data_IF_398687550132
#
_entry.id   IF_398687550132
#
_cell.length_a   1.000
_cell.length_b   1.000
_cell.length_c   1.000
_cell.angle_alpha   90.00
_cell.angle_beta   90.00
_cell.angle_gamma   90.00
#
_symmetry.space_group_name_H-M   'P 1'
#
loop_
_entity.id
_entity.type
_entity.pdbx_description
1 polymer ?
#
# COMPACT_ATOMS: atom_id res chain seq x y z
N UNK A 1 -10.51 6.58 16.07
CA UNK A 1 -9.94 5.59 15.56
C UNK A 1 -10.36 4.43 15.61
N UNK A 2 -10.46 3.76 14.94
CA UNK A 2 -11.27 2.64 14.39
C UNK A 2 -10.25 1.48 14.07
N UNK A 3 -10.34 0.25 14.23
CA UNK A 3 -9.36 -0.70 13.10
C UNK A 3 -8.83 -0.65 12.01
N UNK A 4 -10.63 -0.31 11.46
CA UNK A 4 -10.69 -0.24 9.98
C UNK A 4 -9.97 1.04 8.98
N UNK A 5 -10.31 2.41 10.28
CA UNK A 5 -10.03 3.41 9.76
C UNK A 5 -8.19 3.34 10.25
N UNK A 6 -7.21 2.66 11.02
CA UNK A 6 -6.24 2.84 11.17
C UNK A 6 -5.51 1.62 10.14
N UNK A 7 -6.10 0.73 9.65
CA UNK A 7 -5.90 -0.46 8.49
C UNK A 7 -5.63 0.50 7.18
N UNK A 8 -6.69 1.59 6.83
CA UNK A 8 -6.98 2.25 5.88
C UNK A 8 -5.53 3.57 5.76
N UNK A 9 -5.61 3.72 6.93
CA UNK A 9 -4.18 4.59 6.87
C UNK A 9 -2.75 4.24 7.03
N UNK A 10 -2.52 3.19 7.45
CA UNK A 10 -1.36 2.32 7.35
C UNK A 10 -1.21 1.74 5.96
N UNK A 11 -2.15 1.35 5.36
CA UNK A 11 -1.87 0.84 3.77
C UNK A 11 -1.63 2.24 2.51
N UNK A 12 -2.52 3.54 3.42
CA UNK A 12 -2.54 4.64 2.42
C UNK A 12 -0.67 5.40 2.50
N UNK A 13 -0.31 5.37 3.54
CA UNK A 13 0.91 5.55 3.78
C UNK A 13 2.19 4.94 3.10
N UNK A 14 2.00 3.44 3.32
CA UNK A 14 2.63 2.22 2.95
C UNK A 14 2.96 2.57 1.36
N UNK A 15 1.64 2.95 0.83
CA UNK A 15 2.13 3.17 -0.73
C UNK A 15 1.82 3.89 -1.29
N UNK A 16 1.98 5.41 -0.33
CA UNK A 16 2.30 6.86 -0.72
C UNK A 16 3.49 7.21 -0.22
N UNK A 17 3.87 6.81 0.54
CA UNK A 17 4.90 7.68 1.72
C UNK A 17 6.30 6.97 2.25
N UNK A 18 6.22 5.32 1.60
CA UNK A 18 7.42 4.55 2.25
C UNK A 18 7.48 4.02 1.01
N UNK A 19 8.84 3.58 0.92
CA UNK A 19 9.61 2.91 -0.16
C UNK A 19 9.49 1.47 -0.06
N UNK A 20 9.05 0.66 -1.46
CA UNK A 20 8.81 -0.70 -1.59
C UNK A 20 9.51 -1.64 -0.61
N UNK A 21 10.76 -1.32 -0.54
CA UNK A 21 11.74 -2.12 0.09
C UNK A 21 11.57 -1.81 1.80
N UNK A 22 11.05 -0.67 2.19
CA UNK A 22 10.70 -0.50 3.77
C UNK A 22 9.31 -0.58 3.84
N UNK A 23 8.53 -1.07 3.65
CA UNK A 23 7.27 -1.64 3.86
C UNK A 23 7.32 -3.17 4.35
N UNK A 24 6.84 -3.43 5.56
CA UNK A 24 6.93 -4.30 6.60
C UNK A 24 6.06 -4.97 6.26
N UNK A 25 4.47 -4.37 6.51
CA UNK A 25 2.82 -5.15 6.83
C UNK A 25 1.99 -3.69 6.20
N UNK A 26 0.69 -4.09 5.56
CA UNK A 26 -0.05 -3.60 6.01
C UNK A 26 -0.99 -4.21 6.92
N UNK A 27 -0.78 -5.11 7.78
CA UNK A 27 -1.45 -5.27 8.81
C UNK A 27 -1.54 -4.69 10.01
N UNK A 28 -3.00 -4.71 10.67
CA UNK A 28 -2.96 -3.63 12.11
C UNK A 28 -3.09 -4.67 12.97
N UNK A 29 -2.45 -4.57 14.28
CA UNK A 29 -2.55 -5.38 15.40
C UNK A 29 -3.09 -4.82 16.34
N UNK A 30 -4.16 -5.77 17.23
CA UNK A 30 -3.93 -5.07 19.01
C UNK A 30 -3.51 -6.04 19.92
N UNK A 31 -2.70 -5.10 20.08
CA UNK A 31 -2.36 -6.47 22.07
C UNK A 31 -2.92 -5.75 22.54
N UNK A 32 -3.39 -7.34 23.55
CA UNK A 32 -3.81 -7.57 24.95
C UNK A 32 -2.55 -7.47 25.67
N UNK A 33 -2.53 -6.62 26.80
CA UNK A 33 -1.33 -6.43 27.56
C UNK A 33 -1.58 -7.55 28.85
N UNK A 34 -3.21 -7.92 29.14
CA UNK A 34 -3.49 -8.81 30.14
C UNK A 34 -3.23 -10.09 29.64
N UNK A 35 -3.50 -10.78 28.55
CA UNK A 35 -3.34 -11.96 28.16
C UNK A 35 -1.72 -12.10 27.48
N UNK A 36 -1.04 -10.79 27.58
CA UNK A 36 0.16 -11.03 26.90
C UNK A 36 0.03 -11.64 24.99
N UNK A 37 -1.01 -10.83 24.51
CA UNK A 37 -0.99 -11.86 23.08
C UNK A 37 -1.82 -10.58 22.38
N UNK A 38 -1.21 -11.00 21.21
CA UNK A 38 -1.37 -9.77 19.78
C UNK A 38 -2.23 -11.04 18.80
N UNK A 39 -2.97 -10.15 18.26
CA UNK A 39 -4.41 -10.48 17.59
C UNK A 39 -4.31 -9.64 16.36
N UNK A 40 -4.88 -9.96 15.22
CA UNK A 40 -5.27 -8.71 14.01
C UNK A 40 -6.35 -8.51 14.31
N UNK A 41 -6.18 -7.04 14.01
CA UNK A 41 -6.95 -6.06 14.42
C UNK A 41 -8.11 -6.18 13.56
N UNK A 42 -8.21 -6.59 12.56
CA UNK A 42 -8.97 -6.92 11.17
C UNK A 42 -9.05 -8.17 10.46
N UNK A 43 -10.61 -8.41 9.96
CA UNK A 43 -10.55 -9.61 8.90
C UNK A 43 -9.41 -9.44 7.66
N UNK A 44 -9.10 -10.21 7.71
CA UNK A 44 -8.07 -10.94 5.99
C UNK A 44 -9.29 -10.43 5.14
N UNK A 45 -10.23 -11.08 5.04
CA UNK A 45 -11.28 -10.56 4.07
C UNK A 45 -11.52 -8.94 3.95
N UNK A 46 -11.89 -8.23 5.60
CA UNK A 46 -11.89 -6.69 5.45
C UNK A 46 -10.45 -5.96 4.64
N UNK A 47 -9.05 -6.70 5.15
CA UNK A 47 -8.08 -5.81 4.76
C UNK A 47 -7.91 -6.05 2.83
N UNK A 48 -8.50 -7.21 2.21
CA UNK A 48 -8.74 -7.20 0.96
C UNK A 48 -9.24 -6.47 0.57
N UNK A 49 -10.42 -6.37 0.69
CA UNK A 49 -11.62 -5.55 0.44
C UNK A 49 -11.43 -4.17 0.39
N UNK A 50 -10.44 -3.38 1.37
CA UNK A 50 -10.09 -2.41 1.64
C UNK A 50 -8.56 -2.05 0.87
N UNK A 51 -7.97 -3.01 0.50
CA UNK A 51 -7.16 -3.38 -1.04
C UNK A 51 -7.45 -2.90 -2.48
N UNK A 52 -8.50 -3.45 -2.13
CA UNK A 52 -8.97 -3.33 -3.55
C UNK A 52 -9.89 -1.96 -4.08
N UNK A 53 -10.29 -1.51 -2.99
CA UNK A 53 -11.16 -0.31 -2.83
C UNK A 53 -9.76 0.77 -3.15
N UNK A 54 -8.62 0.79 -2.38
CA UNK A 54 -7.50 1.82 -2.49
C UNK A 54 -6.78 1.52 -4.03
N UNK A 55 -6.66 0.46 -4.29
CA UNK A 55 -6.44 0.31 -5.94
C UNK A 55 -7.08 0.68 -6.75
N UNK A 56 -8.57 0.32 -6.86
CA UNK A 56 -9.43 0.21 -7.19
C UNK A 56 -9.73 2.03 -8.03
N UNK A 57 -9.13 2.87 -7.02
CA UNK A 57 -9.40 4.06 -7.51
C UNK A 57 -7.83 4.46 -8.46
N UNK A 58 -6.85 3.78 -8.34
CA UNK A 58 -5.78 4.38 -9.41
C UNK A 58 -5.75 4.65 -10.87
N UNK A 59 -7.18 4.21 -11.35
CA UNK A 59 -7.03 4.00 -12.76
C UNK A 59 -7.35 5.71 -13.60
N UNK A 60 -7.60 6.40 -12.98
CA UNK A 60 -7.43 7.96 -13.06
C UNK A 60 -5.36 8.56 -12.89
N UNK A 61 -4.52 7.51 -13.17
CA UNK A 61 -2.83 8.63 -13.63
C UNK A 61 -2.61 8.13 -14.87
N UNK A 62 -2.87 8.54 -15.80
CA UNK A 62 -1.57 8.38 -17.27
C UNK A 62 -0.36 8.00 -16.69
N UNK A 63 0.20 7.23 -17.11
CA UNK A 63 1.42 6.80 -16.85
C UNK A 63 2.08 6.72 -18.55
N UNK A 64 2.04 7.96 -18.32
CA UNK A 64 3.62 8.17 -19.62
C UNK A 64 4.89 7.23 -19.10
N UNK A 65 4.79 6.18 -19.88
CA UNK A 65 5.84 5.58 -19.22
C UNK A 65 7.25 6.27 -20.46
N UNK A 66 8.16 7.23 -19.93
CA UNK A 66 9.32 7.33 -20.22
C UNK A 66 10.23 6.42 -20.55
N UNK A 67 10.27 5.84 -21.25
CA UNK A 67 11.39 4.51 -21.59
C UNK A 67 12.37 5.62 -22.11
N UNK A 68 13.05 6.63 -22.08
CA UNK A 68 14.47 6.91 -22.20
C UNK A 68 15.89 5.54 -22.48
N UNK A 69 15.73 5.47 -23.26
CA UNK A 69 16.79 4.70 -24.13
C UNK A 69 17.36 5.11 -25.28
N UNK A 70 18.88 5.06 -25.60
CA UNK A 70 19.60 5.97 -26.63
C UNK A 70 19.87 5.30 -27.73
N UNK A 71 19.50 5.55 -28.66
CA UNK A 71 20.18 4.95 -30.47
C UNK A 71 20.70 5.88 -30.76
N UNK A 72 21.49 7.15 -30.41
CA UNK A 72 22.73 7.46 -31.93
C UNK A 72 22.35 8.09 -33.19
N UNK A 73 22.98 9.01 -33.37
CA UNK A 73 23.06 9.42 -34.74
C UNK A 73 23.47 8.72 -35.94
N UNK A 74 22.62 8.79 -37.33
CA UNK A 74 23.31 9.05 -38.45
C UNK A 74 22.65 10.44 -39.26
N UNK A 75 23.36 11.78 -39.70
CA UNK A 75 22.71 12.18 -41.04
C UNK A 75 23.10 11.48 -41.96
N UNK A 76 22.98 11.94 -42.70
CA UNK A 76 22.73 13.23 -43.85
C UNK A 76 21.49 12.97 -44.56
#
# INVERSE_FOLDING_TARGET
>A
MNAEELQRMVMEINRTQVAPEEVLSDEVYSYDYRQQKLTMATSPIQTKELLDQITGMCDHGVFIEEEQEADLCMGE
#
